data_IF_721124896721
#
_entry.id   IF_721124896721
#
_cell.length_a   1.000
_cell.length_b   1.000
_cell.length_c   1.000
_cell.angle_alpha   90.00
_cell.angle_beta   90.00
_cell.angle_gamma   90.00
#
_symmetry.space_group_name_H-M   'P 1'
#
loop_
_entity.id
_entity.type
_entity.pdbx_description
1 polymer ?
#
# COMPACT_ATOMS: atom_id res chain seq x y z
N UNK A 1 -0.98 -4.25 9.40
CA UNK A 1 -1.50 -3.17 8.30
C UNK A 1 -0.10 -2.17 8.07
N UNK A 2 0.32 -2.28 7.41
CA UNK A 2 1.68 -1.29 7.47
C UNK A 2 0.92 0.67 7.42
N UNK A 3 1.95 1.67 8.49
CA UNK A 3 1.31 2.81 8.13
C UNK A 3 2.52 3.77 7.82
N UNK A 4 2.56 4.05 6.78
CA UNK A 4 3.62 5.35 5.93
C UNK A 4 3.52 6.59 7.08
N UNK A 5 4.68 6.34 7.48
CA UNK A 5 5.51 7.33 8.59
C UNK A 5 5.54 8.83 7.47
N UNK A 6 5.61 10.11 8.00
CA UNK A 6 6.44 11.07 7.04
C UNK A 6 5.91 10.97 5.78
N UNK A 7 4.63 11.11 5.52
CA UNK A 7 4.03 12.25 4.57
C UNK A 7 3.41 13.58 5.07
N UNK A 8 4.26 14.42 4.01
CA UNK A 8 3.95 16.03 4.35
C UNK A 8 2.58 16.20 4.02
N UNK A 9 1.85 16.54 5.17
CA UNK A 9 0.27 17.11 4.84
C UNK A 9 -0.81 16.03 5.40
N UNK A 10 -0.36 14.98 5.90
CA UNK A 10 -0.98 13.65 6.38
C UNK A 10 -0.42 12.91 7.19
N UNK A 11 -1.26 12.49 8.09
CA UNK A 11 -1.09 11.43 9.14
C UNK A 11 -2.10 9.82 9.00
N UNK A 12 -1.33 8.99 9.08
CA UNK A 12 -2.22 8.34 9.31
C UNK A 12 -2.29 7.08 7.89
N UNK A 13 -1.76 7.63 6.68
CA UNK A 13 -1.97 7.00 5.80
C UNK A 13 -1.47 5.16 5.56
N UNK A 14 -2.17 4.26 5.29
CA UNK A 14 -2.21 3.29 5.60
C UNK A 14 -1.66 2.49 3.98
N UNK A 15 -1.60 1.06 3.26
CA UNK A 15 -1.32 0.55 2.55
C UNK A 15 -2.56 -0.65 3.07
N UNK A 16 -3.66 -1.21 2.42
CA UNK A 16 -4.34 -1.88 2.49
C UNK A 16 -5.20 -2.26 0.66
N UNK A 17 -6.06 -3.45 1.45
CA UNK A 17 -6.69 -4.04 0.02
C UNK A 17 -8.21 -3.35 -0.28
N UNK A 18 -8.59 -2.99 -1.50
CA UNK A 18 -9.46 -2.18 -1.79
C UNK A 18 -9.22 -2.12 -3.70
N UNK A 19 -10.43 -1.96 -4.07
CA UNK A 19 -10.87 -1.97 -5.57
C UNK A 19 -10.75 -0.54 -5.77
N UNK A 20 -11.72 0.12 -5.74
CA UNK A 20 -12.01 1.31 -6.12
C UNK A 20 -11.98 2.86 -4.96
N UNK A 21 -11.82 3.92 -5.75
CA UNK A 21 -11.44 5.55 -4.76
C UNK A 21 -12.18 5.42 -3.51
N UNK A 22 -13.75 4.49 -3.12
CA UNK A 22 -14.56 4.76 -2.44
C UNK A 22 -13.82 3.57 -1.47
N UNK A 23 -13.24 2.65 -1.95
CA UNK A 23 -12.58 1.54 -0.71
C UNK A 23 -11.10 1.84 -0.19
N UNK A 24 -10.95 3.26 -0.53
CA UNK A 24 -9.37 3.97 -0.12
C UNK A 24 -9.85 4.83 1.13
N UNK A 25 -10.64 5.52 1.57
CA UNK A 25 -10.53 6.34 2.85
C UNK A 25 -9.38 7.10 2.93
N UNK A 26 -8.78 7.30 1.52
CA UNK A 26 -7.68 8.35 1.68
C UNK A 26 -6.30 7.71 1.31
N UNK A 27 -6.40 6.34 1.72
CA UNK A 27 -5.30 5.40 1.81
C UNK A 27 -4.91 4.66 0.54
N UNK A 28 -3.62 3.87 0.52
CA UNK A 28 -3.63 3.40 -0.46
C UNK A 28 -3.73 2.19 -0.85
N UNK A 29 -4.58 2.06 -2.21
CA UNK A 29 -5.12 0.56 -2.43
C UNK A 29 -3.79 -0.09 -3.41
N UNK A 30 -3.38 -1.04 -3.28
CA UNK A 30 -2.69 -2.04 -4.18
C UNK A 30 -3.58 -3.07 -5.17
N UNK A 31 -2.96 -3.10 -5.99
CA UNK A 31 -3.69 -4.70 -7.17
C UNK A 31 -2.73 -4.67 -8.36
N UNK A 32 -2.42 -5.85 -8.45
CA UNK A 32 -1.95 -6.44 -9.87
C UNK A 32 -2.40 -5.93 -10.76
N UNK A 33 -3.25 -5.06 -10.91
CA UNK A 33 -3.60 -5.00 -12.61
C UNK A 33 -4.63 -3.61 -12.26
N UNK A 34 -4.34 -2.55 -12.66
CA UNK A 34 -5.35 -1.26 -12.90
C UNK A 34 -6.10 -1.12 -14.47
N UNK A 35 -7.27 -0.43 -14.18
CA UNK A 35 -7.66 0.38 -15.32
C UNK A 35 -8.09 1.45 -14.68
N UNK A 36 -9.02 2.54 -15.05
CA UNK A 36 -9.25 4.31 -15.10
C UNK A 36 -9.23 4.47 -13.82
N UNK A 37 -10.02 3.51 -12.86
CA UNK A 37 -10.90 3.96 -11.76
C UNK A 37 -10.55 2.92 -10.55
N UNK A 38 -9.77 1.77 -11.05
CA UNK A 38 -10.02 0.54 -10.29
C UNK A 38 -8.80 0.05 -10.50
N UNK A 39 -8.73 -0.79 -9.42
CA UNK A 39 -7.06 -1.85 -9.26
C UNK A 39 -7.65 -3.27 -9.13
N UNK A 40 -7.19 -4.08 -10.20
CA UNK A 40 -7.98 -5.82 -9.54
C UNK A 40 -6.61 -6.42 -8.86
N UNK A 41 -7.07 -7.61 -8.33
CA UNK A 41 -6.14 -8.64 -7.80
C UNK A 41 -5.43 -7.79 -6.25
N UNK A 42 -6.01 -7.32 -5.40
CA UNK A 42 -6.26 -6.18 -4.83
C UNK A 42 -5.42 -6.93 -3.10
N UNK A 43 -6.63 -8.47 -2.88
CA UNK A 43 -5.51 -9.04 -1.95
C UNK A 43 -4.91 -9.98 -1.98
N UNK A 44 -4.66 -10.40 -3.02
CA UNK A 44 -3.49 -11.18 -3.70
C UNK A 44 -2.17 -9.82 -3.88
N UNK A 45 -2.08 -8.70 -4.02
CA UNK A 45 -1.20 -7.48 -3.94
C UNK A 45 -0.89 -7.51 -2.77
N UNK A 46 -1.42 -7.70 -1.92
CA UNK A 46 -1.70 -7.06 -0.41
C UNK A 46 -0.82 -8.10 0.58
N UNK A 47 -1.42 -9.65 0.27
CA UNK A 47 -0.63 -10.30 0.42
C UNK A 47 1.03 -10.35 0.48
N UNK A 48 1.55 -10.29 -1.24
CA UNK A 48 2.73 -10.32 -1.77
C UNK A 48 3.38 -9.61 -0.91
N UNK A 49 2.82 -8.13 -0.67
CA UNK A 49 3.66 -6.91 -0.19
C UNK A 49 3.91 -6.65 1.67
N UNK A 50 2.45 -7.63 2.40
CA UNK A 50 3.05 -7.62 3.89
C UNK A 50 4.45 -8.92 3.89
N UNK A 51 4.10 -9.68 3.01
CA UNK A 51 4.92 -10.97 2.88
C UNK A 51 6.36 -10.37 3.12
N UNK A 52 6.62 -9.54 1.39
CA UNK A 52 7.65 -8.59 1.76
C UNK A 52 8.13 -8.09 2.67
N UNK A 53 7.49 -6.79 3.54
CA UNK A 53 7.41 -5.80 4.12
C UNK A 53 8.06 -6.71 5.43
N UNK A 54 6.97 -7.56 5.65
CA UNK A 54 7.82 -8.18 7.39
C UNK A 54 8.78 -9.08 6.94
N UNK A 55 9.27 -9.64 5.65
CA UNK A 55 10.51 -10.44 6.46
C UNK A 55 11.60 -9.17 6.27
N UNK A 56 11.62 -7.96 5.11
CA UNK A 56 12.50 -7.28 5.40
C UNK A 56 12.96 -6.41 6.72
N UNK A 57 11.42 -5.94 7.64
CA UNK A 57 11.56 -5.66 8.65
C UNK A 57 11.89 -6.41 9.94
N UNK A 58 11.76 -8.05 9.68
CA UNK A 58 12.50 -9.00 10.55
C UNK A 58 13.94 -8.92 10.36
N UNK A 59 14.75 -8.44 9.23
CA UNK A 59 15.88 -8.44 9.09
C UNK A 59 16.59 -7.00 9.01
N UNK A 60 15.80 -5.94 10.00
CA UNK A 60 16.26 -4.74 10.82
C UNK A 60 16.70 -3.72 9.37
N UNK A 61 15.90 -4.03 8.57
CA UNK A 61 16.15 -2.76 6.79
C UNK A 61 15.08 -1.70 7.56
N UNK A 62 15.81 -0.83 6.63
CA UNK A 62 14.73 0.42 6.72
C UNK A 62 14.46 0.55 5.46
N UNK A 63 13.31 0.88 5.51
CA UNK A 63 12.35 0.97 3.97
C UNK A 63 11.59 1.92 3.87
N UNK A 64 11.68 2.30 2.28
CA UNK A 64 11.17 3.58 1.77
C UNK A 64 10.48 3.35 0.66
N UNK A 65 9.18 4.11 0.24
CA UNK A 65 8.11 4.00 -0.86
C UNK A 65 8.10 5.50 -1.32
N UNK A 66 8.64 5.43 -2.87
CA UNK A 66 8.91 6.49 -3.30
C UNK A 66 7.49 6.62 -4.60
N UNK A 67 6.66 7.29 -4.18
CA UNK A 67 5.70 7.77 -5.07
C UNK A 67 5.94 8.58 -6.46
N UNK A 68 5.49 7.88 -7.49
CA UNK A 68 5.88 8.44 -8.73
C UNK A 68 4.30 8.85 -9.94
N UNK A 69 4.71 9.54 -10.45
CA UNK A 69 2.87 9.93 -11.28
C UNK A 69 3.51 9.48 -12.56
#
# INVERSE_FOLDING_TARGET
>A
MPLLVVVRGFLGIRIHSGNTASDSDGCLLLGSTRSKDFVGESRKACDKFYKLLDDLLKAGNSCWITVTS
#
